data_IF_784975712199
#
_entry.id   IF_784975712199
#
_cell.length_a   1.000
_cell.length_b   1.000
_cell.length_c   1.000
_cell.angle_alpha   90.00
_cell.angle_beta   90.00
_cell.angle_gamma   90.00
#
_symmetry.space_group_name_H-M   'P 1'
#
loop_
_entity.id
_entity.type
_entity.pdbx_description
1 polymer ?
#
# COMPACT_ATOMS: atom_id res chain seq x y z
N UNK A 1 -28.51 2.43 -40.80
CA UNK A 1 -27.61 0.79 -40.31
C UNK A 1 -26.44 0.64 -39.68
N UNK A 2 -25.66 1.57 -39.42
CA UNK A 2 -24.40 1.00 -39.14
C UNK A 2 -24.43 1.45 -38.03
N UNK A 3 -24.94 2.60 -37.48
CA UNK A 3 -25.26 2.88 -35.72
C UNK A 3 -26.10 1.44 -34.99
N UNK A 4 -26.92 0.97 -35.76
CA UNK A 4 -27.84 -0.45 -34.97
C UNK A 4 -27.22 -1.54 -35.08
N UNK A 5 -26.68 -1.61 -35.95
CA UNK A 5 -25.02 -2.95 -36.19
C UNK A 5 -24.28 -2.46 -35.11
N UNK A 6 -23.55 -1.65 -35.21
CA UNK A 6 -22.79 -1.42 -34.04
C UNK A 6 -23.19 -1.20 -32.43
N UNK A 7 -24.33 -0.65 -32.36
CA UNK A 7 -24.74 -0.95 -30.89
C UNK A 7 -24.89 -2.26 -30.60
N UNK A 8 -25.45 -3.39 -31.21
CA UNK A 8 -26.20 -4.62 -31.20
C UNK A 8 -24.01 -5.44 -30.84
N UNK A 9 -23.67 -5.32 -31.13
CA UNK A 9 -22.00 -5.62 -31.42
C UNK A 9 -21.63 -5.36 -29.56
N UNK A 10 -21.98 -3.89 -29.07
CA UNK A 10 -21.55 -3.44 -28.12
C UNK A 10 -22.18 -4.16 -27.04
N UNK A 11 -23.12 -3.67 -27.11
CA UNK A 11 -24.20 -4.77 -26.09
C UNK A 11 -23.86 -5.81 -26.18
N UNK A 12 -23.81 -6.59 -27.12
CA UNK A 12 -23.13 -7.91 -26.78
C UNK A 12 -21.86 -8.03 -26.09
N UNK A 13 -21.29 -7.24 -26.57
CA UNK A 13 -19.70 -7.24 -25.76
C UNK A 13 -19.43 -6.95 -24.28
N UNK A 14 -21.01 -6.02 -24.01
CA UNK A 14 -20.96 -5.76 -22.50
C UNK A 14 -21.46 -7.14 -21.84
N UNK A 15 -22.37 -7.73 -22.41
CA UNK A 15 -23.06 -8.67 -21.75
C UNK A 15 -22.20 -9.92 -21.50
N UNK A 16 -20.88 -10.25 -22.66
CA UNK A 16 -19.98 -10.70 -22.38
C UNK A 16 -18.73 -10.84 -21.16
N UNK A 17 -18.80 -9.36 -21.49
CA UNK A 17 -17.86 -8.79 -20.06
C UNK A 17 -18.13 -9.13 -18.79
N UNK A 18 -19.66 -9.17 -18.59
CA UNK A 18 -20.44 -8.97 -17.36
C UNK A 18 -20.55 -10.28 -17.09
N UNK A 19 -20.29 -11.63 -18.23
CA UNK A 19 -20.10 -12.74 -17.75
C UNK A 19 -18.78 -13.06 -17.47
N UNK A 20 -17.96 -12.74 -17.75
CA UNK A 20 -16.62 -12.95 -17.69
C UNK A 20 -16.09 -12.46 -16.25
N UNK A 21 -16.80 -11.00 -15.43
CA UNK A 21 -16.96 -10.63 -14.35
C UNK A 21 -17.34 -11.61 -13.24
N UNK A 22 -18.51 -12.02 -13.30
CA UNK A 22 -19.35 -13.19 -12.91
C UNK A 22 -17.94 -14.74 -12.45
N UNK A 23 -17.34 -15.00 -13.22
CA UNK A 23 -17.28 -15.74 -13.64
C UNK A 23 -16.10 -15.82 -12.83
N UNK A 24 -14.87 -14.86 -12.98
CA UNK A 24 -14.05 -14.32 -12.19
C UNK A 24 -14.01 -14.24 -10.92
N UNK A 25 -15.57 -13.80 -10.65
CA UNK A 25 -16.15 -13.67 -8.74
C UNK A 25 -16.16 -15.17 -8.12
N UNK A 26 -16.61 -15.92 -9.05
CA UNK A 26 -16.58 -16.97 -8.81
C UNK A 26 -15.23 -17.86 -8.15
N UNK A 27 -14.29 -17.79 -9.09
CA UNK A 27 -13.24 -17.74 -9.17
C UNK A 27 -11.97 -17.46 -7.99
N UNK A 28 -12.19 -16.40 -7.82
CA UNK A 28 -11.71 -15.35 -6.82
C UNK A 28 -11.04 -16.14 -5.15
N UNK A 29 -10.05 -15.95 -5.09
CA UNK A 29 -9.48 -16.74 -3.59
C UNK A 29 -10.13 -15.84 -2.88
N UNK A 30 -10.75 -16.51 -1.09
CA UNK A 30 -11.07 -15.96 -0.34
C UNK A 30 -10.50 -14.54 0.25
N UNK A 31 -9.18 -14.79 0.08
CA UNK A 31 -8.44 -13.49 0.69
C UNK A 31 -8.34 -12.01 -0.11
N UNK A 32 -9.15 -12.60 -1.59
CA UNK A 32 -9.37 -11.26 -2.50
C UNK A 32 -10.57 -10.90 -2.47
N UNK A 33 -11.53 -11.99 -1.87
CA UNK A 33 -12.91 -11.70 -1.48
C UNK A 33 -12.97 -11.01 -0.23
N UNK A 34 -12.00 -11.29 0.51
CA UNK A 34 -12.02 -10.85 2.15
C UNK A 34 -12.07 -9.41 1.61
N UNK A 35 -11.11 -8.95 1.20
CA UNK A 35 -10.08 -7.53 0.58
C UNK A 35 -11.30 -6.64 -0.12
N UNK A 36 -12.34 -7.27 -0.89
CA UNK A 36 -13.31 -6.73 -1.61
C UNK A 36 -14.45 -6.11 -0.65
N UNK A 37 -14.99 -7.63 0.02
CA UNK A 37 -15.98 -6.73 1.58
C UNK A 37 -15.40 -5.74 2.83
N UNK A 38 -14.07 -5.75 2.94
CA UNK A 38 -13.90 -4.68 3.93
C UNK A 38 -13.86 -3.47 3.38
N UNK A 39 -13.15 -3.40 2.04
CA UNK A 39 -12.87 -2.11 1.63
C UNK A 39 -14.30 -1.46 0.66
N UNK A 40 -14.77 -0.53 1.87
CA UNK A 40 -16.09 0.30 1.66
C UNK A 40 -15.40 1.22 0.02
N UNK A 41 -14.47 1.65 -0.35
CA UNK A 41 -14.01 2.04 -1.25
C UNK A 41 -14.43 0.94 -2.81
N UNK A 42 -14.15 -0.01 -2.45
CA UNK A 42 -14.43 -1.11 -3.70
C UNK A 42 -15.64 -1.14 -3.95
N UNK A 43 -16.28 -1.29 -2.72
CA UNK A 43 -17.84 -1.53 -3.27
C UNK A 43 -18.89 -0.33 -3.49
N UNK A 44 -18.36 0.78 -3.34
CA UNK A 44 -18.66 1.88 -4.35
C UNK A 44 -18.50 2.13 -5.91
N UNK A 45 -17.31 1.56 -5.87
CA UNK A 45 -16.04 1.29 -7.25
C UNK A 45 -16.88 0.44 -8.20
N UNK A 46 -17.45 -0.52 -7.70
CA UNK A 46 -18.16 -1.81 -8.02
C UNK A 46 -19.47 -0.90 -8.94
N UNK A 47 -20.51 -0.24 -7.88
CA UNK A 47 -21.53 0.21 -7.79
C UNK A 47 -21.54 0.97 -8.79
N UNK A 48 -20.34 2.02 -8.92
CA UNK A 48 -20.36 2.97 -10.05
C UNK A 48 -20.35 2.49 -11.43
N UNK A 49 -19.63 0.98 -11.50
CA UNK A 49 -19.46 0.17 -12.89
C UNK A 49 -20.34 -0.30 -13.34
N UNK A 50 -21.08 -0.91 -12.07
CA UNK A 50 -22.54 -1.32 -12.49
C UNK A 50 -23.30 -0.61 -12.86
N UNK A 51 -23.58 0.82 -12.48
CA UNK A 51 -24.78 1.82 -12.76
C UNK A 51 -24.16 2.39 -14.22
N UNK A 52 -22.79 2.17 -15.00
CA UNK A 52 -22.48 2.95 -15.73
C UNK A 52 -22.30 1.74 -16.75
N UNK A 53 -22.76 0.71 -16.63
CA UNK A 53 -22.77 -0.49 -17.50
C UNK A 53 -24.65 -0.72 -17.37
N UNK A 54 -25.32 -0.48 -16.59
CA UNK A 54 -27.08 -0.63 -16.85
C UNK A 54 -27.01 0.70 -17.79
N UNK A 55 -26.86 1.87 -17.70
CA UNK A 55 -26.50 3.24 -18.38
C UNK A 55 -26.46 2.95 -19.93
N UNK A 56 -25.24 2.57 -19.99
CA UNK A 56 -24.37 1.97 -21.38
C UNK A 56 -25.69 0.71 -21.86
N UNK A 57 -25.81 0.04 -21.44
CA UNK A 57 -26.96 -0.62 -22.21
C UNK A 57 -28.11 -0.11 -22.08
N UNK A 58 -28.99 0.79 -21.33
CA UNK A 58 -30.21 1.34 -21.88
C UNK A 58 -29.97 2.40 -23.00
N UNK A 59 -28.66 2.90 -23.28
CA UNK A 59 -28.11 3.98 -24.06
C UNK A 59 -28.26 3.15 -25.61
N UNK A 60 -27.43 1.87 -25.32
CA UNK A 60 -27.53 1.02 -26.73
C UNK A 60 -28.51 0.50 -26.93
N UNK A 61 -29.61 0.36 -26.75
CA UNK A 61 -31.29 -0.10 -26.51
C UNK A 61 -31.59 0.67 -27.50
N UNK A 62 -31.75 2.29 -27.04
CA UNK A 62 -32.22 3.17 -27.12
C UNK A 62 -31.73 3.30 -29.14
N UNK A 63 -30.30 3.47 -28.88
CA UNK A 63 -29.47 3.73 -30.02
C UNK A 63 -29.55 2.69 -31.35
N UNK A 64 -30.16 0.89 -30.49
CA UNK A 64 -30.72 0.14 -31.51
C UNK A 64 -32.13 0.39 -32.45
N UNK A 65 -33.02 0.82 -31.25
CA UNK A 65 -34.43 1.33 -31.75
C UNK A 65 -34.74 2.57 -32.16
N UNK A 66 -33.44 3.46 -32.20
CA UNK A 66 -33.86 5.10 -32.53
C UNK A 66 -32.27 5.50 -33.12
N UNK A 67 -31.86 4.79 -33.86
CA UNK A 67 -30.35 5.25 -34.34
C UNK A 67 -30.40 6.66 -34.59
N UNK A 68 -31.56 7.31 -35.25
CA UNK A 68 -31.35 8.84 -35.33
C UNK A 68 -30.92 9.56 -34.34
N UNK A 69 -30.80 9.04 -32.81
CA UNK A 69 -30.52 9.86 -31.70
C UNK A 69 -29.25 9.72 -31.47
N UNK A 70 -28.33 9.61 -31.99
CA UNK A 70 -26.66 9.28 -32.32
C UNK A 70 -26.43 10.83 -32.15
N UNK A 71 -26.37 11.63 -31.26
CA UNK A 71 -25.98 13.10 -31.51
C UNK A 71 -24.51 12.84 -30.43
N UNK A 72 -23.59 14.24 -30.81
CA UNK A 72 -22.26 13.94 -29.97
C UNK A 72 -22.23 14.27 -28.50
N UNK A 73 -23.54 14.46 -27.95
CA UNK A 73 -23.69 14.24 -26.37
C UNK A 73 -23.94 12.98 -25.99
N UNK A 74 -24.53 12.22 -27.21
CA UNK A 74 -25.02 11.28 -26.93
C UNK A 74 -23.82 10.01 -26.60
N UNK A 75 -23.14 10.32 -27.73
CA UNK A 75 -21.95 9.54 -28.13
C UNK A 75 -20.73 9.80 -26.70
N UNK A 76 -20.53 11.40 -26.60
CA UNK A 76 -20.06 11.16 -24.88
C UNK A 76 -20.74 10.86 -23.58
N UNK A 77 -21.36 10.57 -24.15
CA UNK A 77 -22.31 9.76 -22.97
C UNK A 77 -22.00 8.12 -22.63
N UNK A 78 -22.06 7.87 -24.08
CA UNK A 78 -21.44 6.42 -24.04
C UNK A 78 -19.79 6.48 -23.71
N UNK A 79 -19.02 7.11 -24.32
CA UNK A 79 -17.82 6.79 -24.08
C UNK A 79 -17.48 7.21 -22.38
N UNK A 80 -18.12 8.39 -21.97
CA UNK A 80 -18.14 7.77 -20.27
C UNK A 80 -18.48 7.04 -19.90
N UNK A 81 -19.54 6.80 -20.43
CA UNK A 81 -19.67 5.27 -19.48
C UNK A 81 -19.20 4.01 -19.78
N UNK A 82 -18.83 3.52 -20.95
CA UNK A 82 -17.53 2.86 -21.33
C UNK A 82 -16.25 3.56 -20.15
N UNK A 83 -15.73 4.57 -20.24
CA UNK A 83 -14.53 4.71 -19.47
C UNK A 83 -15.19 4.26 -18.05
N UNK A 84 -16.08 4.30 -17.29
CA UNK A 84 -16.26 4.32 -16.17
C UNK A 84 -16.37 2.92 -15.83
N UNK A 85 -16.67 2.33 -16.83
CA UNK A 85 -16.88 0.55 -16.47
C UNK A 85 -15.55 -0.01 -16.83
N UNK A 86 -14.62 0.21 -18.02
CA UNK A 86 -12.91 0.07 -17.94
C UNK A 86 -12.61 0.65 -16.48
N UNK A 87 -12.64 2.17 -16.23
CA UNK A 87 -11.39 2.22 -14.86
C UNK A 87 -12.09 1.74 -13.59
N UNK A 88 -13.16 1.53 -13.60
CA UNK A 88 -13.72 0.61 -12.46
C UNK A 88 -13.60 -0.52 -12.56
N UNK A 89 -13.39 -1.68 -13.65
CA UNK A 89 -12.87 -2.93 -13.83
C UNK A 89 -11.41 -3.04 -13.91
N UNK A 90 -10.87 -1.74 -14.19
CA UNK A 90 -9.51 -2.01 -13.82
C UNK A 90 -8.93 -1.82 -12.33
N UNK A 91 -9.36 -0.56 -12.07
CA UNK A 91 -9.85 -0.79 -10.41
C UNK A 91 -9.69 -1.70 -9.49
N UNK A 92 -10.90 -2.59 -9.87
CA UNK A 92 -11.22 -3.59 -8.82
C UNK A 92 -10.27 -5.08 -9.28
N UNK A 93 -10.05 -5.02 -10.34
CA UNK A 93 -8.92 -6.08 -10.68
C UNK A 93 -7.56 -5.99 -10.27
N UNK A 94 -6.94 -4.39 -10.17
CA UNK A 94 -5.92 -4.13 -9.53
C UNK A 94 -5.98 -4.63 -7.91
N UNK A 95 -6.94 -4.41 -7.25
CA UNK A 95 -7.35 -4.39 -5.95
C UNK A 95 -7.61 -6.02 -5.00
N UNK A 96 -7.86 -6.82 -6.41
CA UNK A 96 -8.13 -8.28 -5.81
C UNK A 96 -7.03 -8.61 -5.99
N UNK A 97 -6.01 -8.17 -6.96
CA UNK A 97 -4.53 -9.21 -7.35
C UNK A 97 -3.99 -9.07 -5.91
N UNK A 98 -3.72 -8.04 -5.23
CA UNK A 98 -3.21 -7.65 -4.27
C UNK A 98 -2.91 -9.02 -3.20
N UNK A 99 -2.21 -9.17 -2.72
CA UNK A 99 -0.74 -8.60 -2.21
C UNK A 99 0.14 -9.12 -3.94
N UNK A 100 0.08 -9.66 -4.56
CA UNK A 100 0.94 -9.74 -5.78
C UNK A 100 1.10 -9.52 -6.71
N UNK A 101 2.01 -9.45 -7.35
CA UNK A 101 2.00 -8.84 -8.54
C UNK A 101 2.10 -10.30 -9.80
N UNK A 102 2.87 -11.32 -9.65
CA UNK A 102 2.56 -12.73 -10.29
C UNK A 102 1.76 -13.28 -9.03
N UNK A 103 0.60 -14.02 -9.22
CA UNK A 103 0.20 -14.90 -8.08
C UNK A 103 0.79 -15.88 -7.53
N UNK A 104 1.69 -15.69 -6.36
CA UNK A 104 2.14 -17.02 -5.71
C UNK A 104 3.56 -16.77 -6.00
N UNK A 105 3.45 -15.82 -6.78
CA UNK A 105 5.65 -16.15 -6.92
C UNK A 105 5.99 -14.87 -7.11
N UNK A 106 5.56 -13.85 -7.22
CA UNK A 106 6.28 -12.13 -6.29
C UNK A 106 5.23 -11.46 -5.88
N UNK A 107 5.63 -10.72 -4.64
CA UNK A 107 4.60 -9.88 -4.07
C UNK A 107 4.78 -8.55 -4.53
N UNK A 108 3.62 -7.60 -4.19
CA UNK A 108 3.86 -5.71 -4.73
C UNK A 108 4.79 -5.37 -4.63
N UNK A 109 5.82 -5.76 -3.69
CA UNK A 109 7.12 -4.91 -3.62
C UNK A 109 8.19 -5.77 -3.88
N UNK A 110 7.93 -6.74 -5.05
CA UNK A 110 9.14 -7.22 -6.02
C UNK A 110 10.05 -7.97 -5.17
N UNK A 111 9.39 -8.56 -3.72
CA UNK A 111 10.14 -9.99 -3.11
C UNK A 111 9.79 -10.98 -3.96
N UNK A 112 10.48 -12.10 -4.23
CA UNK A 112 10.13 -13.13 -4.75
C UNK A 112 9.55 -14.36 -3.76
N UNK A 113 8.13 -15.10 -3.44
CA UNK A 113 8.07 -15.36 -2.09
C UNK A 113 9.07 -16.25 -1.45
N UNK A 114 10.09 -16.75 -2.15
CA UNK A 114 11.02 -18.05 -1.62
C UNK A 114 12.24 -17.60 -0.68
N UNK A 115 11.86 -16.04 -1.38
CA UNK A 115 13.14 -15.32 -0.84
C UNK A 115 12.77 -14.70 0.59
N UNK A 116 11.64 -14.49 0.91
CA UNK A 116 11.57 -14.19 2.20
C UNK A 116 12.14 -14.00 3.46
N UNK A 117 12.20 -15.96 3.74
CA UNK A 117 12.79 -15.99 5.04
C UNK A 117 14.23 -15.93 4.75
N UNK A 118 14.91 -15.57 3.41
CA UNK A 118 16.43 -15.45 3.28
C UNK A 118 16.64 -14.12 3.64
N UNK A 119 16.04 -13.00 3.35
CA UNK A 119 15.68 -11.64 3.27
C UNK A 119 15.42 -11.67 4.94
N UNK A 120 14.47 -12.10 5.68
CA UNK A 120 14.31 -12.02 7.15
C UNK A 120 15.77 -12.59 8.17
N UNK A 121 16.70 -13.19 7.35
CA UNK A 121 17.68 -13.88 7.83
C UNK A 121 19.16 -12.73 7.70
N UNK A 122 18.82 -13.02 6.30
CA UNK A 122 20.35 -11.56 5.91
C UNK A 122 19.78 -9.91 5.61
N UNK A 123 19.12 -9.39 5.56
CA UNK A 123 18.46 -8.29 5.97
C UNK A 123 18.04 -7.79 4.23
N UNK A 124 17.49 -7.07 4.07
CA UNK A 124 16.92 -6.25 2.55
C UNK A 124 18.35 -5.35 2.32
N UNK A 125 18.59 -4.76 2.99
CA UNK A 125 19.81 -3.54 2.61
C UNK A 125 20.79 -4.96 2.07
N UNK A 126 21.11 -5.49 2.95
CA UNK A 126 22.54 -6.75 2.86
C UNK A 126 22.10 -7.66 1.19
N UNK A 127 20.72 -8.24 0.93
CA UNK A 127 20.64 -8.92 -0.12
C UNK A 127 20.16 -8.49 -1.63
N UNK A 128 19.99 -6.90 -0.99
CA UNK A 128 19.78 -6.11 -2.63
C UNK A 128 20.90 -5.67 -3.34
N UNK A 129 20.14 -6.02 -4.47
CA UNK A 129 21.41 -5.51 -5.79
C UNK A 129 21.90 -4.26 -5.36
N UNK A 130 21.05 -3.04 -5.35
CA UNK A 130 21.18 -1.88 -5.63
C UNK A 130 21.75 -1.66 -4.28
N UNK A 131 20.73 -2.33 -2.87
CA UNK A 131 20.54 -1.41 -1.58
C UNK A 131 22.24 -1.43 -1.09
N UNK A 132 22.90 -2.88 -1.01
CA UNK A 132 24.31 -3.45 -0.59
C UNK A 132 24.99 -2.25 -1.33
N UNK A 133 25.33 -2.12 -2.47
CA UNK A 133 26.39 -0.86 -2.94
C UNK A 133 26.31 -0.10 -2.44
N UNK A 134 25.21 0.40 -2.64
CA UNK A 134 24.27 1.57 -2.02
C UNK A 134 24.85 2.46 -0.72
N UNK A 135 24.14 1.37 0.08
CA UNK A 135 24.54 1.39 1.73
C UNK A 135 26.30 1.24 1.88
N UNK A 136 26.82 0.69 1.00
CA UNK A 136 28.21 0.09 1.27
C UNK A 136 28.91 1.70 1.05
N UNK A 137 28.69 2.65 -0.31
CA UNK A 137 28.95 3.79 -0.76
C UNK A 137 28.93 4.75 0.52
N UNK A 138 27.28 4.88 0.95
CA UNK A 138 27.62 6.18 1.77
C UNK A 138 27.95 6.03 3.04
N UNK A 139 27.82 5.05 3.82
CA UNK A 139 27.69 4.57 5.10
C UNK A 139 29.25 3.59 4.97
N UNK A 140 30.40 4.18 4.88
CA UNK A 140 31.34 2.62 4.59
C UNK A 140 31.50 2.40 6.05
N UNK A 141 31.21 2.80 7.02
CA UNK A 141 31.54 2.24 8.41
C UNK A 141 30.65 1.46 8.90
N UNK A 142 29.54 1.24 8.41
CA UNK A 142 28.56 0.13 8.46
C UNK A 142 28.86 -1.49 7.45
N UNK A 143 30.64 -1.28 6.26
CA UNK A 143 30.90 -2.13 5.89
C UNK A 143 31.81 -3.04 6.85
N UNK A 144 31.21 -4.25 7.14
CA UNK A 144 32.49 -4.84 7.92
C UNK A 144 33.82 -5.58 6.71
N UNK A 145 34.91 -4.96 7.59
CA UNK A 145 36.36 -5.33 6.49
C UNK A 145 37.23 -6.44 6.03
N UNK A 146 36.45 -7.28 6.87
CA UNK A 146 36.50 -8.92 6.90
C UNK A 146 35.71 -9.62 6.08
N UNK A 147 34.33 -9.58 5.64
CA UNK A 147 33.02 -10.48 5.35
C UNK A 147 32.50 -9.27 4.78
N UNK A 148 32.83 -8.41 4.43
CA UNK A 148 31.84 -7.13 3.48
C UNK A 148 30.63 -6.92 3.81
N UNK A 149 29.90 -7.11 4.86
CA UNK A 149 28.46 -7.60 5.22
C UNK A 149 28.45 -6.08 5.77
N UNK A 150 27.27 -5.91 5.80
CA UNK A 150 26.71 -4.50 6.62
C UNK A 150 26.27 -5.02 7.88
N UNK A 151 26.41 -4.57 8.80
CA UNK A 151 26.56 -4.60 10.26
C UNK A 151 25.55 -3.26 10.80
N UNK A 152 24.28 -3.51 10.52
CA UNK A 152 23.46 -2.36 11.01
C UNK A 152 23.15 -2.04 12.18
N UNK A 153 23.86 -2.91 13.29
CA UNK A 153 24.21 -2.60 14.63
C UNK A 153 25.10 -1.56 15.45
N UNK A 154 25.92 -1.49 14.15
CA UNK A 154 26.71 0.06 14.15
C UNK A 154 26.32 1.27 13.63
N UNK A 155 24.93 1.37 13.16
CA UNK A 155 24.17 2.43 12.43
C UNK A 155 24.38 3.26 13.79
N UNK A 156 24.82 4.86 13.76
CA UNK A 156 24.82 5.67 14.91
C UNK A 156 23.31 6.06 14.46
N UNK A 157 22.72 6.99 15.18
CA UNK A 157 21.61 8.01 15.62
C UNK A 157 21.07 8.80 14.46
N UNK A 158 22.57 9.71 13.84
CA UNK A 158 22.44 10.36 12.45
C UNK A 158 21.93 9.67 11.19
N UNK A 159 22.13 8.47 11.12
CA UNK A 159 22.13 7.35 9.74
C UNK A 159 20.88 6.49 9.84
N UNK A 160 20.56 6.52 11.07
CA UNK A 160 19.14 5.36 11.58
C UNK A 160 17.97 6.06 10.24
N UNK A 161 17.85 7.19 10.13
CA UNK A 161 16.99 7.66 9.34
C UNK A 161 17.20 7.55 7.85
N UNK A 162 18.64 7.75 7.67
CA UNK A 162 18.57 7.70 6.15
C UNK A 162 18.56 6.43 5.66
N UNK A 163 19.02 5.45 6.61
CA UNK A 163 18.66 3.93 6.12
C UNK A 163 17.14 3.22 6.28
N UNK A 164 16.47 3.78 7.15
CA UNK A 164 14.98 3.41 7.30
C UNK A 164 14.49 4.20 5.93
N UNK A 165 14.66 5.13 5.28
CA UNK A 165 14.41 5.32 3.85
C UNK A 165 14.69 4.87 2.57
N UNK A 166 16.10 4.51 2.98
CA UNK A 166 16.47 3.68 1.87
C UNK A 166 15.74 2.00 1.65
N UNK A 167 15.21 1.77 3.13
CA UNK A 167 14.33 0.59 3.16
C UNK A 167 12.87 0.57 2.57
N UNK A 168 12.19 1.81 2.99
CA UNK A 168 10.89 2.43 2.88
C UNK A 168 11.19 2.51 0.92
N UNK A 169 12.12 3.22 0.36
CA UNK A 169 11.96 3.39 -0.80
C UNK A 169 12.13 2.23 -1.80
N UNK A 170 13.10 1.31 -1.39
CA UNK A 170 12.93 -0.75 -2.05
C UNK A 170 11.67 -1.24 -1.65
N UNK A 171 10.85 -1.12 -0.33
CA UNK A 171 10.33 -2.42 0.31
C UNK A 171 8.63 -1.85 0.27
N UNK A 172 8.55 -0.73 0.27
CA UNK A 172 7.14 0.37 0.58
C UNK A 172 6.44 1.32 -0.14
N UNK A 173 8.13 1.99 -1.09
CA UNK A 173 7.91 3.07 -2.10
C UNK A 173 7.23 2.81 -3.51
N UNK A 174 6.96 1.31 -3.94
CA UNK A 174 6.03 1.00 -5.11
C UNK A 174 4.79 1.51 -4.70
N UNK A 175 3.68 1.22 -3.33
CA UNK A 175 2.50 1.50 -3.17
C UNK A 175 2.45 2.56 -2.29
N UNK A 176 3.26 3.27 -1.43
CA UNK A 176 3.07 4.13 -0.60
C UNK A 176 4.15 5.17 -1.02
N UNK A 177 3.28 6.29 -0.78
CA UNK A 177 3.46 7.50 -0.95
C UNK A 177 4.62 7.98 0.03
N UNK A 178 5.17 8.64 0.16
CA UNK A 178 6.32 9.10 2.05
C UNK A 178 5.25 9.96 2.47
N UNK A 179 5.23 11.22 2.13
CA UNK A 179 4.45 12.34 3.20
C UNK A 179 3.10 12.47 2.53
N UNK A 180 2.92 13.01 1.47
CA UNK A 180 1.78 12.77 0.88
C UNK A 180 1.48 12.33 -0.75
N UNK A 181 0.21 11.85 -0.81
CA UNK A 181 -0.22 11.36 -1.91
C UNK A 181 -0.72 9.85 -1.99
N UNK A 182 -1.20 9.10 -2.95
CA UNK A 182 -1.73 8.12 -2.78
C UNK A 182 -0.93 7.05 -1.92
N UNK A 183 -1.88 6.72 -0.89
CA UNK A 183 -1.47 5.57 0.24
C UNK A 183 -0.43 6.50 1.05
N UNK A 184 -0.60 7.48 1.12
CA UNK A 184 0.76 8.84 1.67
C UNK A 184 0.89 7.69 3.60
N UNK A 185 2.29 7.32 3.99
CA UNK A 185 2.23 6.70 5.35
C UNK A 185 2.15 8.32 6.12
N UNK A 186 3.13 9.43 5.85
CA UNK A 186 2.96 10.22 7.19
C UNK A 186 1.64 10.71 7.69
N UNK A 187 0.34 10.49 6.47
CA UNK A 187 -0.86 10.33 7.55
C UNK A 187 -1.37 8.96 8.05
N UNK A 188 -0.86 8.01 7.96
CA UNK A 188 -1.30 6.97 8.15
C UNK A 188 -0.54 6.34 9.55
N UNK A 189 0.48 7.11 9.75
CA UNK A 189 1.55 6.94 10.93
C UNK A 189 1.40 7.91 11.99
N UNK A 190 0.55 8.90 12.00
CA UNK A 190 -0.28 10.04 12.43
C UNK A 190 -0.50 9.41 14.26
N UNK A 191 -0.68 8.47 14.48
CA UNK A 191 -0.57 8.34 15.32
C UNK A 191 0.29 7.28 16.33
N UNK A 192 0.96 6.68 15.46
CA UNK A 192 1.77 5.78 15.54
C UNK A 192 3.37 6.24 16.00
N UNK A 193 3.87 5.65 17.24
CA UNK A 193 5.36 6.06 17.61
C UNK A 193 6.31 4.78 17.21
N UNK A 194 7.51 5.07 17.38
CA UNK A 194 8.54 4.44 17.06
C UNK A 194 7.94 2.95 17.15
N UNK A 195 8.25 2.19 18.69
CA UNK A 195 7.73 1.22 19.08
C UNK A 195 6.18 0.17 18.25
N UNK A 196 5.62 1.11 18.29
CA UNK A 196 4.38 0.69 17.21
C UNK A 196 4.63 0.34 16.39
N UNK A 197 5.43 0.75 15.84
CA UNK A 197 5.55 1.04 14.39
C UNK A 197 6.14 -0.33 13.89
N UNK A 198 7.49 -0.56 14.49
CA UNK A 198 8.51 -1.52 14.85
C UNK A 198 7.47 -2.93 15.12
N UNK A 199 6.61 -2.63 15.69
CA UNK A 199 5.85 -4.23 16.45
C UNK A 199 4.96 -4.33 15.37
N UNK A 200 4.45 -3.11 15.26
CA UNK A 200 3.00 -3.66 13.59
C UNK A 200 4.01 -4.32 12.28
N UNK A 201 4.94 -3.78 12.02
CA UNK A 201 5.79 -4.49 10.60
C UNK A 201 5.48 -5.65 10.70
N UNK A 202 6.29 -6.73 11.63
CA UNK A 202 6.48 -8.26 11.33
C UNK A 202 4.61 -8.70 11.05
N UNK A 203 4.17 -8.17 11.57
CA UNK A 203 2.21 -8.66 11.36
C UNK A 203 1.45 -7.94 10.40
N UNK A 204 1.91 -7.28 9.87
CA UNK A 204 1.34 -6.23 8.22
C UNK A 204 0.60 -7.09 7.92
N UNK A 205 0.55 -7.84 6.96
CA UNK A 205 -0.11 -8.62 6.03
C UNK A 205 -1.30 -9.64 7.09
N UNK A 206 -1.00 -9.22 7.78
CA UNK A 206 -2.66 -10.78 8.75
C UNK A 206 -3.01 -9.37 9.16
N UNK A 207 -3.16 -8.28 9.61
CA UNK A 207 -3.82 -7.30 9.43
C UNK A 207 -4.31 -5.80 8.24
N UNK A 208 -3.76 -6.10 7.56
CA UNK A 208 -3.75 -6.03 5.75
C UNK A 208 -3.70 -6.57 4.85
N UNK A 209 -4.81 -7.28 4.49
CA UNK A 209 -4.42 -8.90 3.42
C UNK A 209 -3.80 -7.95 2.04
N UNK A 210 -4.41 -6.89 1.85
CA UNK A 210 -3.48 -6.45 0.81
C UNK A 210 -2.33 -6.28 0.41
N UNK A 211 -1.52 -6.06 1.52
CA UNK A 211 -0.10 -5.56 2.15
C UNK A 211 0.94 -7.13 1.96
N UNK A 212 1.92 -7.14 1.44
CA UNK A 212 2.92 -8.34 1.04
C UNK A 212 3.57 -8.19 2.29
N UNK A 213 3.82 -9.57 3.20
CA UNK A 213 4.54 -9.57 4.48
C UNK A 213 6.31 -9.04 4.38
N UNK A 214 6.18 -8.24 5.62
CA UNK A 214 7.32 -7.80 6.27
C UNK A 214 8.58 -9.09 6.20
N UNK A 215 9.98 -8.64 4.79
CA UNK A 215 11.06 -9.38 4.74
C UNK A 215 12.24 -8.71 5.05
N UNK A 216 12.20 -8.04 6.08
CA UNK A 216 13.39 -7.85 6.43
C UNK A 216 14.05 -8.26 8.29
N UNK A 217 14.75 -7.73 8.44
CA UNK A 217 15.10 -8.21 9.62
C UNK A 217 14.33 -7.34 10.88
N UNK A 218 14.69 -7.43 12.19
CA UNK A 218 14.34 -6.58 13.15
C UNK A 218 14.79 -5.39 13.12
N UNK A 219 16.26 -5.39 12.66
CA UNK A 219 17.21 -4.19 13.27
C UNK A 219 16.31 -3.01 12.07
N UNK A 220 16.09 -4.03 10.89
CA UNK A 220 15.36 -3.10 9.48
C UNK A 220 14.36 -2.41 10.10
N UNK A 221 13.47 -3.33 10.33
CA UNK A 221 11.99 -2.88 10.98
C UNK A 221 12.36 -1.69 12.13
N UNK A 222 13.18 -1.53 12.82
CA UNK A 222 13.81 -0.67 13.73
C UNK A 222 14.23 0.96 13.35
N UNK A 223 14.92 0.80 11.95
CA UNK A 223 15.18 1.53 11.16
C UNK A 223 14.28 2.20 10.34
N UNK A 224 13.59 1.58 9.67
CA UNK A 224 12.12 2.11 9.40
C UNK A 224 11.21 2.66 9.82
N UNK A 225 10.89 2.46 10.95
CA UNK A 225 10.09 2.91 12.11
C UNK A 225 10.57 4.15 12.71
N UNK A 226 12.27 4.77 12.39
CA UNK A 226 12.53 6.04 12.64
C UNK A 226 12.28 6.45 11.39
N UNK A 227 12.37 6.45 10.27
CA UNK A 227 11.74 7.16 9.00
C UNK A 227 10.54 7.36 8.97
N UNK A 228 9.44 6.36 9.58
CA UNK A 228 8.31 6.55 9.35
C UNK A 228 7.52 7.76 10.46
N UNK A 229 8.22 7.46 11.46
CA UNK A 229 7.87 8.57 12.30
C UNK A 229 8.70 9.86 12.55
N UNK A 230 9.79 9.89 11.68
CA UNK A 230 10.48 11.06 11.03
C UNK A 230 9.24 11.99 9.86
N UNK A 231 8.06 11.04 9.13
CA UNK A 231 7.55 12.06 7.96
C UNK A 231 6.04 11.64 8.28
N UNK A 232 5.62 11.31 10.29
CA UNK A 232 4.48 11.29 10.74
C UNK A 232 4.02 12.67 10.67
N UNK A 233 2.88 12.76 10.42
CA UNK A 233 1.92 14.23 10.62
C UNK A 233 2.06 13.93 11.46
N UNK A 234 1.61 15.39 12.49
CA UNK A 234 0.81 15.41 13.86
C UNK A 234 -0.79 15.11 13.69
N UNK A 235 -1.67 14.86 14.64
CA UNK A 235 -2.98 14.36 14.63
C UNK A 235 -3.55 15.94 14.58
N UNK A 236 -4.50 15.82 13.83
CA UNK A 236 -5.02 17.70 14.00
C UNK A 236 -5.87 18.10 15.29
N UNK A 237 -6.36 16.64 16.08
CA UNK A 237 -6.66 17.25 17.41
C UNK A 237 -5.60 16.83 18.56
N UNK A 238 -4.04 16.40 17.61
CA UNK A 238 -3.42 16.66 19.45
C UNK A 238 -2.81 17.60 19.45
N UNK A 239 -3.33 18.37 20.65
CA UNK A 239 -3.38 19.68 21.17
C UNK A 239 -1.64 19.70 21.20
N UNK A 240 -1.01 20.85 20.19
CA UNK A 240 -0.28 21.69 20.06
C UNK A 240 1.27 21.42 21.90
N UNK A 241 1.35 20.98 22.39
CA UNK A 241 1.63 20.95 24.04
C UNK A 241 2.62 19.50 24.74
N UNK A 242 1.77 18.46 24.35
CA UNK A 242 3.10 17.33 24.51
C UNK A 242 3.93 17.04 23.77
N UNK A 243 5.19 17.70 24.09
CA UNK A 243 5.96 17.28 24.15
C UNK A 243 6.32 16.25 25.03
N UNK A 244 6.39 14.72 24.54
CA UNK A 244 6.41 13.84 25.86
C UNK A 244 7.75 14.13 26.50
N UNK A 245 7.76 14.41 26.99
CA UNK A 245 9.34 14.72 28.68
C UNK A 245 9.72 13.31 28.45
N UNK A 246 10.81 13.24 28.45
CA UNK A 246 11.71 12.07 28.37
C UNK A 246 11.63 11.12 29.85
N UNK A 247 11.41 10.50 30.44
CA UNK A 247 11.48 9.71 32.00
C UNK A 247 12.70 10.43 32.35
N UNK A 248 12.31 11.34 33.39
CA UNK A 248 13.74 11.82 34.65
C UNK A 248 13.97 10.58 35.85
N UNK A 249 15.13 10.40 35.22
CA UNK A 249 15.92 9.42 36.33
C UNK A 249 15.65 10.35 37.43
N UNK A 250 15.21 9.10 38.54
CA UNK A 250 14.32 9.24 39.76
C UNK A 250 15.84 9.05 41.18
N UNK A 251 16.39 10.45 40.57
CA UNK A 251 17.36 10.76 41.36
C UNK A 251 17.24 10.43 43.42
N UNK A 252 17.18 9.55 43.74
CA UNK A 252 17.16 9.27 45.01
C UNK A 252 18.33 9.01 46.20
N UNK A 253 18.39 10.55 46.84
CA UNK A 253 19.42 10.68 47.58
C UNK A 253 18.86 11.88 48.68
N UNK A 254 18.72 11.63 49.95
CA UNK A 254 18.53 11.49 50.76
C UNK A 254 18.72 13.24 51.57
N UNK A 255 17.52 13.32 52.13
CA UNK A 255 18.49 14.64 53.56
C UNK A 255 16.95 15.10 54.18
N UNK A 256 16.83 14.92 55.69
CA UNK A 256 16.73 15.66 56.59
C UNK A 256 14.75 15.92 56.84
N UNK A 257 14.66 15.34 57.81
CA UNK A 257 13.59 15.97 58.88
C UNK A 257 14.10 15.55 60.48
N UNK A 258 14.50 16.01 61.47
CA UNK A 258 14.73 15.42 62.70
C UNK A 258 13.41 16.80 63.48
N UNK A 259 13.26 16.01 64.35
CA UNK A 259 12.16 16.51 65.27
C UNK A 259 10.48 16.74 65.11
N UNK A 260 9.51 16.56 66.03
CA UNK A 260 8.97 16.51 66.79
C UNK A 260 8.25 16.00 67.39
N UNK A 261 7.82 15.60 68.87
CA UNK A 261 7.31 14.78 69.57
C UNK A 261 7.34 13.12 69.59
#
# INVERSE_FOLDING_TARGET
>A
LIVRRTARYVAAGVVLSAIGILWAGAILPEAAKLSLMRAAALNVILGAGVIAAGFLLFQLFILTARPQWLTPASGLAVLCAAMGILTSGEFIREAVRKPFILPECIYGNQVHVSKVEMLRQNGLLESGVWTKPYVAEKFPHLVDAQTGKLVLEQARPEDEKALGEIIFMHHCGGCHAQEFGYSGLGFLSTTSEKGEIAEMLPRLNSQIYSMPPWCGTAKEADLLAVYLESIAKPHPFQKSGSQKSAPQETETQKGAAHAAN
#
